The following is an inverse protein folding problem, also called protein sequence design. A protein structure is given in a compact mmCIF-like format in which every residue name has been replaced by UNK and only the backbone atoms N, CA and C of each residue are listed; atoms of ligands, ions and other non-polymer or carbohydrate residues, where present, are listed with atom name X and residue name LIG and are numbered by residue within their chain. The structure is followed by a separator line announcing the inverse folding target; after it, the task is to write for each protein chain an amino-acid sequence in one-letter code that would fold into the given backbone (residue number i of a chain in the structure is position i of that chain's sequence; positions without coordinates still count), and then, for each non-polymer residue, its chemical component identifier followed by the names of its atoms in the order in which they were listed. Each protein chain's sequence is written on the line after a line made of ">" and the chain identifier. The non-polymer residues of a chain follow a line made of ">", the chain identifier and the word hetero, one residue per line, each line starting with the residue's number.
data_IF_367849675254
#
_entry.id   IF_367849675254
#
_cell.length_a   1.000
_cell.length_b   1.000
_cell.length_c   1.000
_cell.angle_alpha   90.00
_cell.angle_beta   90.00
_cell.angle_gamma   90.00
#
_symmetry.space_group_name_H-M   'P 1'
#
loop_
_entity.id
_entity.type
_entity.pdbx_description
1 polymer ?
#
# COMPACT_ATOMS: atom_id res chain seq x y z
N UNK A 1 5.61 -25.69 -30.11
CA UNK A 1 5.53 -24.91 -29.52
C UNK A 1 6.40 -24.73 -28.25
N UNK A 2 7.76 -24.31 -28.08
CA UNK A 2 8.71 -24.74 -26.94
C UNK A 2 8.38 -23.61 -25.90
N UNK A 3 7.55 -23.50 -25.25
CA UNK A 3 7.43 -22.73 -23.88
C UNK A 3 8.28 -21.92 -23.68
N UNK A 4 8.98 -20.39 -23.97
CA UNK A 4 10.01 -19.91 -23.62
C UNK A 4 10.20 -19.51 -22.06
N UNK A 5 10.79 -20.76 -20.73
CA UNK A 5 11.10 -20.18 -19.53
C UNK A 5 11.70 -18.86 -19.32
N UNK A 6 10.48 -17.97 -18.97
CA UNK A 6 10.92 -16.96 -18.24
C UNK A 6 11.80 -16.75 -16.96
N UNK A 7 13.02 -16.80 -16.72
CA UNK A 7 13.76 -16.72 -16.18
C UNK A 7 12.49 -16.20 -14.40
N UNK A 8 12.92 -16.64 -13.45
CA UNK A 8 12.05 -16.76 -12.45
C UNK A 8 12.89 -15.13 -11.73
N UNK A 9 11.52 -14.41 -11.40
CA UNK A 9 11.88 -13.05 -10.88
C UNK A 9 12.69 -13.64 -9.67
N UNK A 10 14.01 -12.18 -9.52
CA UNK A 10 14.99 -12.69 -8.54
C UNK A 10 14.47 -12.41 -6.64
N UNK A 11 14.19 -13.66 -6.16
CA UNK A 11 13.94 -13.53 -5.28
C UNK A 11 14.85 -12.79 -4.24
N UNK A 12 14.40 -11.75 -3.40
CA UNK A 12 15.32 -11.09 -2.63
C UNK A 12 15.31 -12.22 -1.43
N UNK A 13 16.17 -11.93 -0.55
CA UNK A 13 17.09 -12.23 0.67
C UNK A 13 15.39 -12.51 1.60
N UNK A 14 14.36 -11.81 1.66
CA UNK A 14 13.21 -11.73 2.23
C UNK A 14 12.15 -12.84 1.43
N UNK A 15 12.55 -13.35 0.58
CA UNK A 15 11.70 -14.34 0.09
C UNK A 15 10.47 -13.64 -0.61
N UNK A 16 9.99 -12.03 -0.88
CA UNK A 16 9.42 -11.41 -1.80
C UNK A 16 9.75 -11.14 -3.43
N UNK A 17 9.79 -11.07 -4.22
CA UNK A 17 10.66 -11.43 -5.52
C UNK A 17 10.57 -9.47 -5.91
N UNK A 18 11.96 -9.48 -6.06
CA UNK A 18 12.61 -7.68 -6.95
C UNK A 18 12.14 -8.00 -8.46
N UNK A 19 11.79 -6.79 -8.70
CA UNK A 19 10.81 -6.49 -10.58
C UNK A 19 11.47 -5.83 -10.79
N UNK A 20 12.38 -5.59 -11.47
CA UNK A 20 12.86 -4.64 -12.66
C UNK A 20 11.44 -4.16 -13.26
N UNK A 21 11.00 -2.94 -13.69
CA UNK A 21 9.73 -3.25 -14.32
C UNK A 21 9.62 -1.54 -15.41
N UNK A 22 11.12 -0.96 -15.50
CA UNK A 22 11.47 -0.20 -16.78
C UNK A 22 10.66 -0.37 -17.76
N UNK A 23 10.79 -1.73 -18.43
CA UNK A 23 10.23 -2.20 -20.01
C UNK A 23 8.77 -2.24 -19.72
N UNK A 24 8.23 -1.80 -18.64
CA UNK A 24 6.60 -1.40 -18.49
C UNK A 24 6.41 -0.40 -19.88
N UNK A 25 7.31 0.64 -19.99
CA UNK A 25 7.24 1.64 -20.35
C UNK A 25 7.66 1.35 -22.19
N UNK A 26 7.81 0.31 -22.30
CA UNK A 26 8.87 -0.03 -24.08
C UNK A 26 7.54 0.26 -24.97
N UNK A 27 7.94 0.60 -25.95
CA UNK A 27 6.85 0.62 -27.27
C UNK A 27 6.72 -0.76 -27.81
N UNK A 28 7.21 -1.99 -27.16
CA UNK A 28 7.01 -3.60 -27.46
C UNK A 28 5.93 -4.01 -26.54
N UNK A 29 5.02 -4.52 -27.02
CA UNK A 29 3.98 -5.18 -26.56
C UNK A 29 4.45 -6.72 -25.63
N UNK A 30 5.41 -7.24 -25.86
CA UNK A 30 6.47 -8.22 -25.62
C UNK A 30 6.80 -8.27 -24.55
N UNK A 31 7.75 -6.97 -24.56
CA UNK A 31 8.49 -6.60 -23.41
C UNK A 31 7.71 -6.14 -22.05
N UNK A 32 6.91 -5.60 -22.41
CA UNK A 32 5.55 -5.41 -21.24
C UNK A 32 4.87 -6.64 -20.39
N UNK A 33 4.26 -7.31 -21.37
CA UNK A 33 3.77 -8.70 -21.57
C UNK A 33 4.85 -9.66 -20.30
N UNK A 34 5.98 -9.79 -20.53
CA UNK A 34 6.95 -10.32 -19.87
C UNK A 34 7.22 -9.56 -18.40
N UNK A 35 7.63 -8.42 -18.22
CA UNK A 35 7.49 -8.05 -17.04
C UNK A 35 5.79 -7.98 -16.26
N UNK A 36 4.69 -7.99 -16.93
CA UNK A 36 3.48 -8.64 -16.72
C UNK A 36 3.18 -9.52 -15.97
N UNK A 37 3.87 -10.25 -16.46
CA UNK A 37 3.75 -12.24 -16.15
C UNK A 37 4.55 -11.96 -14.77
N UNK A 38 6.10 -11.55 -14.81
CA UNK A 38 6.73 -11.51 -13.34
C UNK A 38 6.24 -10.96 -12.31
N UNK A 39 5.11 -10.16 -12.27
CA UNK A 39 4.29 -9.35 -11.21
C UNK A 39 3.15 -10.29 -11.27
N UNK A 40 2.02 -10.98 -12.27
CA UNK A 40 1.50 -11.87 -12.32
C UNK A 40 1.16 -12.83 -11.50
N UNK A 41 2.71 -13.27 -11.30
CA UNK A 41 3.49 -14.74 -11.02
C UNK A 41 3.30 -14.20 -9.17
N UNK A 42 3.83 -13.29 -8.70
CA UNK A 42 4.40 -12.97 -7.49
C UNK A 42 2.78 -12.09 -6.86
N UNK A 43 1.77 -11.83 -7.74
CA UNK A 43 -0.01 -11.80 -7.04
C UNK A 43 -0.34 -12.90 -6.38
N UNK A 44 -0.02 -13.74 -7.31
CA UNK A 44 -0.74 -15.08 -7.76
C UNK A 44 0.18 -16.44 -6.74
N UNK A 45 0.98 -15.98 -5.96
CA UNK A 45 2.12 -16.79 -4.99
C UNK A 45 1.84 -15.86 -3.53
N UNK A 46 2.70 -14.72 -3.88
CA UNK A 46 2.39 -14.35 -2.31
C UNK A 46 1.66 -12.93 -1.59
N UNK A 47 1.29 -12.22 -3.23
CA UNK A 47 0.75 -11.16 -2.96
C UNK A 47 1.47 -9.68 -3.18
N UNK A 48 2.53 -10.01 -3.17
CA UNK A 48 3.99 -9.00 -2.35
C UNK A 48 5.31 -9.55 -3.25
N UNK A 49 5.69 -7.92 -3.62
CA UNK A 49 6.87 -7.85 -5.12
C UNK A 49 7.54 -6.44 -4.28
N UNK A 50 9.08 -6.59 -4.85
CA UNK A 50 9.41 -5.40 -4.76
C UNK A 50 9.46 -4.98 -6.35
N UNK A 51 9.36 -3.59 -6.46
CA UNK A 51 9.85 -2.67 -8.06
C UNK A 51 11.20 -2.16 -7.66
N UNK A 52 11.87 -2.17 -9.04
CA UNK A 52 12.93 -1.38 -9.52
C UNK A 52 12.52 -0.81 -10.50
N UNK A 53 12.96 0.13 -10.81
CA UNK A 53 13.57 0.77 -12.16
C UNK A 53 12.10 1.44 -12.43
N UNK A 54 11.21 1.64 -11.53
CA UNK A 54 9.86 2.56 -11.24
C UNK A 54 9.82 4.22 -11.76
N UNK A 55 11.43 4.67 -12.14
CA UNK A 55 11.41 5.84 -12.88
C UNK A 55 11.18 7.56 -11.58
N UNK A 56 10.63 6.85 -10.59
CA UNK A 56 10.29 8.10 -9.83
C UNK A 56 11.88 8.61 -8.83
N UNK A 57 12.13 9.62 -9.03
CA UNK A 57 13.41 10.46 -8.82
C UNK A 57 13.93 10.05 -7.09
N UNK A 58 15.20 9.49 -6.91
CA UNK A 58 15.08 9.62 -5.58
C UNK A 58 15.61 10.87 -4.58
N UNK A 59 15.77 11.85 -5.54
CA UNK A 59 15.80 13.04 -4.83
C UNK A 59 14.19 13.50 -4.13
N UNK A 60 13.28 12.92 -5.14
CA UNK A 60 11.88 13.11 -4.89
C UNK A 60 11.51 12.06 -3.44
N UNK A 61 11.96 11.13 -3.34
CA UNK A 61 11.39 10.17 -2.57
C UNK A 61 12.27 10.78 -1.18
N UNK A 62 13.49 11.04 -0.99
CA UNK A 62 14.25 11.77 0.00
C UNK A 62 13.14 12.94 0.34
N UNK A 63 13.16 14.07 -0.29
CA UNK A 63 12.41 15.15 -0.01
C UNK A 63 11.25 14.81 0.56
N UNK A 64 10.01 13.71 0.00
CA UNK A 64 8.54 13.27 0.77
C UNK A 64 8.77 12.82 2.27
N UNK A 65 10.22 12.44 2.64
CA UNK A 65 10.64 11.50 3.82
C UNK A 65 11.04 12.52 4.70
N UNK A 66 12.22 13.78 4.15
CA UNK A 66 12.38 15.22 5.36
C UNK A 66 10.66 16.06 5.19
N UNK A 67 9.99 16.08 4.03
CA UNK A 67 8.78 16.48 4.48
C UNK A 67 7.53 16.08 6.13
N UNK A 68 8.16 14.54 5.84
CA UNK A 68 7.03 14.08 6.56
C UNK A 68 7.95 14.03 8.07
N UNK A 69 9.20 13.81 8.34
CA UNK A 69 10.31 14.27 9.46
C UNK A 69 9.39 16.02 10.02
N UNK A 70 9.79 16.47 8.97
CA UNK A 70 9.18 18.40 9.60
C UNK A 70 7.91 18.12 10.04
N UNK A 71 7.08 17.72 9.49
CA UNK A 71 5.31 17.62 9.68
C UNK A 71 5.44 16.91 11.31
N UNK A 72 5.97 15.64 11.86
CA UNK A 72 5.70 15.16 12.85
C UNK A 72 6.87 15.74 13.79
N UNK A 73 7.73 16.24 13.83
CA UNK A 73 8.57 17.42 14.78
C UNK A 73 7.33 18.31 14.65
N UNK A 74 6.22 19.03 14.27
CA UNK A 74 5.82 19.92 14.61
C UNK A 74 4.98 20.14 16.42
N UNK A 75 5.15 20.76 16.95
CA UNK A 75 4.28 20.71 18.17
C UNK A 75 2.89 20.38 17.93
N UNK A 76 2.77 19.61 19.11
CA UNK A 76 1.46 18.69 19.14
C UNK A 76 0.03 19.74 19.44
N UNK A 77 0.18 20.66 19.83
CA UNK A 77 -0.97 21.37 19.24
C UNK A 77 -1.15 21.48 17.88
N UNK A 78 -0.19 21.81 17.13
CA UNK A 78 -0.41 22.01 15.79
C UNK A 78 -0.87 20.75 14.90
N UNK A 79 0.04 19.79 15.68
CA UNK A 79 -0.41 18.53 14.89
C UNK A 79 -2.35 18.11 15.06
N UNK A 80 -2.65 18.35 16.05
CA UNK A 80 -4.20 18.27 16.83
C UNK A 80 -5.17 19.36 15.61
N UNK A 81 -4.61 20.75 15.23
CA UNK A 81 -5.11 21.30 14.82
C UNK A 81 -6.08 21.17 13.02
N UNK A 82 -4.78 19.45 12.79
CA UNK A 82 -5.14 19.02 11.89
C UNK A 82 -5.81 17.41 11.97
N UNK A 83 -6.32 17.29 12.75
CA UNK A 83 -6.41 15.78 13.28
C UNK A 83 -7.42 15.55 12.27
N UNK A 84 -7.93 14.65 12.14
CA UNK A 84 -9.27 13.58 11.46
C UNK A 84 -10.64 13.87 12.11
N UNK A 85 -10.20 13.55 13.04
CA UNK A 85 -11.81 13.37 13.91
C UNK A 85 -11.98 15.22 14.14
N UNK A 86 -11.68 15.74 14.31
CA UNK A 86 -11.75 17.24 14.26
C UNK A 86 -12.19 17.84 13.16
N UNK A 87 -11.87 17.42 11.92
CA UNK A 87 -12.37 17.77 10.47
C UNK A 87 -13.07 17.44 9.90
N UNK A 88 -13.81 15.50 10.58
CA UNK A 88 -14.60 14.96 10.39
C UNK A 88 -14.24 14.51 9.05
N UNK A 89 -12.83 14.33 8.48
CA UNK A 89 -12.50 13.71 7.10
C UNK A 89 -11.70 12.87 7.19
N UNK A 90 -11.18 11.80 6.49
CA UNK A 90 -9.91 10.86 6.61
C UNK A 90 -8.72 11.63 6.30
N UNK A 91 -8.54 12.99 5.88
CA UNK A 91 -7.46 13.92 5.03
C UNK A 91 -7.01 14.57 6.60
N UNK A 92 -5.69 14.86 7.13
CA UNK A 92 -5.19 15.35 7.67
C UNK A 92 -3.94 14.35 8.83
N UNK A 93 -3.92 14.52 10.10
CA UNK A 93 -2.90 13.91 11.10
C UNK A 93 -3.96 12.58 12.01
N UNK A 94 -3.38 11.42 12.33
CA UNK A 94 -4.05 10.82 12.69
C UNK A 94 -2.75 10.40 13.93
N UNK A 95 -3.52 11.04 15.29
CA UNK A 95 -2.42 10.76 16.59
C UNK A 95 -2.10 9.19 16.86
N UNK A 96 -0.79 9.45 17.77
CA UNK A 96 -0.55 8.53 18.49
C UNK A 96 -1.82 7.15 19.08
N UNK A 97 -1.68 5.75 18.50
CA UNK A 97 -2.65 4.72 19.44
C UNK A 97 -4.07 5.56 19.36
N UNK A 98 -4.47 5.93 17.97
CA UNK A 98 -5.96 6.96 17.78
C UNK A 98 -6.67 4.97 16.69
N UNK A 99 -5.58 4.53 16.22
CA UNK A 99 -5.50 3.02 15.21
C UNK A 99 -5.36 2.12 15.64
N UNK A 100 -6.26 1.09 15.61
CA UNK A 100 -5.99 -0.72 16.07
C UNK A 100 -6.29 -1.25 14.42
N UNK A 101 -5.21 -1.41 13.73
CA UNK A 101 -5.75 -2.62 12.99
C UNK A 101 -6.14 -4.02 12.59
N UNK A 102 -5.49 -4.01 14.58
CA UNK A 102 -6.13 -5.79 14.60
C UNK A 102 -7.18 -5.35 15.52
N UNK A 103 -8.75 -5.78 15.67
CA UNK A 103 -9.64 -5.25 16.48
C UNK A 103 -9.26 -5.96 17.89
N UNK A 104 -8.43 -7.03 17.94
CA UNK A 104 -8.34 -7.77 19.30
C UNK A 104 -6.55 -7.26 19.71
N UNK A 105 -6.38 -6.50 18.99
CA UNK A 105 -4.89 -6.11 19.70
C UNK A 105 -5.05 -4.72 20.33
N UNK A 106 -3.61 -4.12 21.19
CA UNK A 106 -3.34 -2.75 21.43
C UNK A 106 -3.62 -1.99 20.01
N UNK A 107 -4.23 -0.63 20.34
CA UNK A 107 -3.96 0.33 19.56
C UNK A 107 -2.61 0.20 18.95
N UNK A 108 -2.07 0.31 17.49
CA UNK A 108 -1.15 1.02 17.09
C UNK A 108 -0.02 1.76 17.62
N UNK A 109 1.29 1.38 17.24
CA UNK A 109 2.52 2.57 17.86
C UNK A 109 3.04 3.44 16.95
N UNK A 110 1.69 4.10 16.29
CA UNK A 110 2.15 4.90 14.87
C UNK A 110 1.17 6.30 15.02
N UNK A 111 2.18 7.05 14.72
CA UNK A 111 1.12 8.67 13.87
C UNK A 111 0.93 8.89 12.65
N UNK A 112 0.27 9.43 11.81
CA UNK A 112 0.00 9.35 10.89
C UNK A 112 -0.53 10.39 9.97
N UNK A 113 -0.07 10.57 8.60
CA UNK A 113 -0.58 11.97 8.43
C UNK A 113 -0.88 11.33 6.39
N UNK A 114 -2.66 11.79 6.31
CA UNK A 114 -3.31 11.60 5.18
C UNK A 114 -3.34 12.22 3.78
N UNK A 115 -3.06 12.24 2.97
CA UNK A 115 -2.96 12.84 1.62
C UNK A 115 -4.43 12.13 1.02
N UNK A 116 -5.30 11.99 0.18
CA UNK A 116 -6.08 11.89 -0.15
C UNK A 116 -6.51 12.41 -1.85
N UNK A 117 -6.61 11.93 -2.98
CA UNK A 117 -6.66 12.36 -3.97
C UNK A 117 -8.11 13.31 -4.28
N UNK A 118 -7.36 14.77 -4.88
CA UNK A 118 -8.58 15.37 -5.05
C UNK A 118 -9.07 16.49 -6.18
N UNK A 119 -9.66 16.86 -6.66
CA UNK A 119 -9.59 17.91 -7.81
C UNK A 119 -9.46 19.00 -7.19
N UNK A 120 -8.98 19.33 -6.43
CA UNK A 120 -8.87 20.99 -5.51
C UNK A 120 -10.20 21.34 -4.86
N UNK A 121 -10.94 20.49 -4.52
CA UNK A 121 -12.46 20.54 -4.07
C UNK A 121 -13.43 20.93 -4.88
N UNK A 122 -13.28 20.54 -6.24
CA UNK A 122 -14.69 20.63 -7.60
C UNK A 122 -15.69 20.04 -7.13
N UNK A 123 -15.16 18.25 -6.97
CA UNK A 123 -15.57 17.23 -6.90
C UNK A 123 -15.62 16.42 -5.26
N UNK A 124 -14.60 16.39 -4.78
CA UNK A 124 -14.18 16.09 -3.28
C UNK A 124 -13.34 16.93 -2.23
N UNK A 125 -13.30 16.94 -1.57
CA UNK A 125 -13.05 17.40 -0.08
C UNK A 125 -11.13 18.08 -0.73
N UNK A 126 -11.17 19.23 -0.34
CA UNK A 126 -9.44 19.51 -0.47
C UNK A 126 -8.42 18.80 0.68
N UNK A 127 -7.34 18.52 0.51
CA UNK A 127 -6.66 18.34 1.00
C UNK A 127 -6.06 19.54 2.33
N UNK A 128 -5.93 18.78 3.78
CA UNK A 128 -5.17 19.51 4.65
C UNK A 128 -3.68 19.84 4.50
N UNK A 129 -2.93 21.11 4.99
CA UNK A 129 -1.61 21.42 4.20
C UNK A 129 -1.26 21.96 5.33
N UNK A 130 0.11 21.09 6.06
CA UNK A 130 0.48 22.49 7.25
C UNK A 130 1.40 23.46 6.71
N UNK A 131 1.64 24.59 7.75
CA UNK A 131 2.17 25.95 7.49
C UNK A 131 4.12 25.40 7.58
N UNK A 132 3.87 24.13 6.34
CA UNK A 132 5.66 23.69 6.04
C UNK A 132 5.85 24.26 5.04
N UNK A 133 6.75 25.33 4.50
CA UNK A 133 7.60 25.32 2.95
C UNK A 133 8.19 24.17 2.18
N UNK A 134 7.68 24.39 1.04
CA UNK A 134 7.45 23.58 0.01
C UNK A 134 7.07 22.44 0.34
N UNK A 135 6.03 21.59 1.56
CA UNK A 135 5.12 20.63 1.97
C UNK A 135 4.23 20.69 0.93
N UNK A 136 3.24 20.76 0.22
CA UNK A 136 2.76 20.85 -0.28
C UNK A 136 3.09 20.57 -1.85
N UNK A 137 3.69 21.54 -2.44
CA UNK A 137 4.44 21.13 -3.46
C UNK A 137 5.42 19.43 -3.79
N UNK A 138 6.44 19.50 -2.96
CA UNK A 138 6.82 18.23 -2.82
C UNK A 138 5.94 16.77 -2.43
N UNK A 139 4.99 16.54 -1.61
CA UNK A 139 3.93 15.75 -1.50
C UNK A 139 2.89 15.90 -3.03
N UNK A 140 2.61 16.72 -3.59
CA UNK A 140 2.24 16.47 -4.47
C UNK A 140 2.46 15.98 -5.97
N UNK A 141 3.94 16.41 -6.28
CA UNK A 141 4.93 16.01 -7.23
C UNK A 141 4.38 14.43 -6.73
N UNK A 142 5.24 13.88 -5.04
CA UNK A 142 5.53 12.49 -5.08
C UNK A 142 3.78 12.09 -5.18
N UNK A 143 2.84 12.18 -4.94
CA UNK A 143 1.62 11.85 -4.90
C UNK A 143 1.29 11.19 -6.38
N UNK A 144 1.75 12.56 -7.64
CA UNK A 144 1.27 11.97 -8.60
C UNK A 144 2.05 11.09 -9.52
N UNK A 145 3.90 11.27 -8.71
CA UNK A 145 4.92 10.25 -9.12
C UNK A 145 4.26 8.45 -9.14
N UNK A 146 3.33 8.50 -7.91
CA UNK A 146 3.08 7.11 -7.23
C UNK A 146 1.76 6.66 -7.97
N UNK A 147 1.10 7.83 -8.35
CA UNK A 147 -0.36 7.40 -9.15
C UNK A 147 0.09 6.79 -10.38
N UNK A 148 0.97 7.54 -11.37
CA UNK A 148 1.93 7.43 -12.75
C UNK A 148 2.11 5.35 -12.85
N UNK A 149 2.95 5.28 -11.73
CA UNK A 149 3.54 4.31 -10.94
C UNK A 149 2.32 3.05 -11.14
N UNK A 150 1.47 3.31 -9.67
CA UNK A 150 0.56 2.45 -10.12
C UNK A 150 -0.36 2.22 -11.27
N UNK A 151 -0.64 3.69 -11.72
CA UNK A 151 -1.42 3.64 -13.49
C UNK A 151 -0.73 2.11 -13.57
N UNK A 152 1.17 2.24 -14.28
CA UNK A 152 1.72 1.45 -15.27
C UNK A 152 1.79 0.20 -14.28
N UNK A 153 1.43 -0.27 -13.04
CA UNK A 153 0.86 -1.71 -12.60
C UNK A 153 -0.39 -2.28 -12.80
N UNK A 154 -1.43 -1.07 -13.16
CA UNK A 154 -2.41 -1.46 -13.47
C UNK A 154 -2.50 -2.28 -14.75
N UNK A 155 -2.15 -1.34 -15.88
CA UNK A 155 -1.56 -1.63 -17.29
C UNK A 155 -1.24 -3.52 -17.29
N UNK A 156 -0.04 -3.91 -16.28
CA UNK A 156 0.54 -4.96 -16.14
C UNK A 156 -0.26 -5.89 -15.52
N UNK A 157 -1.16 -5.48 -14.73
CA UNK A 157 -2.34 -6.68 -13.92
C UNK A 157 -2.83 -6.80 -15.40
N UNK A 158 -3.70 -6.10 -16.31
CA UNK A 158 -4.54 -6.35 -17.38
C UNK A 158 -3.97 -7.26 -18.19
N UNK A 159 -2.68 -6.80 -18.61
CA UNK A 159 -1.78 -7.88 -19.70
C UNK A 159 -1.56 -9.35 -19.13
N UNK A 160 -1.63 -9.40 -17.66
CA UNK A 160 -1.03 -10.45 -16.88
C UNK A 160 -2.31 -11.23 -16.70
N UNK A 161 -3.25 -10.89 -17.25
CA UNK A 161 -4.61 -11.01 -16.88
C UNK A 161 -5.33 -11.50 -18.61
N UNK A 162 -4.69 -11.53 -19.44
CA UNK A 162 -5.37 -11.55 -21.07
C UNK A 162 -6.45 -10.48 -21.14
N UNK A 163 -6.78 -9.34 -20.84
CA UNK A 163 -7.21 -8.02 -20.28
C UNK A 163 -6.73 -7.03 -22.00
N UNK A 164 -7.61 -6.20 -22.38
CA UNK A 164 -7.36 -4.84 -23.14
C UNK A 164 -6.28 -4.33 -22.09
N UNK A 165 -4.92 -3.27 -22.41
CA UNK A 165 -4.07 -2.75 -21.71
C UNK A 165 -4.94 -1.82 -20.83
N UNK A 166 -5.89 -0.85 -21.41
CA UNK A 166 -6.43 -0.11 -20.57
C UNK A 166 -7.87 -0.30 -19.69
N UNK A 167 -7.77 -2.04 -19.71
CA UNK A 167 -9.05 -2.58 -19.10
C UNK A 167 -9.18 -1.86 -17.48
N UNK A 168 -8.36 -1.26 -16.21
CA UNK A 168 -8.57 -0.86 -15.15
C UNK A 168 -8.90 1.08 -15.94
N UNK A 169 -8.49 2.03 -17.15
CA UNK A 169 -7.91 3.49 -16.95
C UNK A 169 -9.33 4.36 -16.48
N UNK A 170 -10.72 3.67 -16.92
CA UNK A 170 -11.76 4.33 -16.69
C UNK A 170 -12.47 4.12 -14.95
N UNK A 171 -11.87 2.95 -14.58
CA UNK A 171 -12.04 2.47 -12.99
C UNK A 171 -10.88 3.12 -11.80
N UNK A 172 -9.63 3.81 -12.86
CA UNK A 172 -9.07 4.86 -11.68
C UNK A 172 -8.13 5.90 -12.16
N UNK A 173 -9.46 6.65 -12.56
CA UNK A 173 -9.11 7.91 -13.31
C UNK A 173 -9.56 8.77 -12.21
N UNK A 174 -10.22 9.10 -11.56
CA UNK A 174 -10.64 9.59 -10.41
C UNK A 174 -10.54 8.76 -8.82
N UNK A 175 -9.59 8.35 -8.76
CA UNK A 175 -9.55 7.24 -7.91
C UNK A 175 -9.41 7.62 -5.86
N UNK A 176 -10.13 6.78 -5.59
CA UNK A 176 -9.69 6.99 -4.00
C UNK A 176 -8.21 6.77 -3.55
N UNK A 177 -7.01 7.52 -4.27
CA UNK A 177 -5.99 7.18 -3.82
C UNK A 177 -5.88 7.75 -2.71
N UNK A 178 -4.63 7.62 -1.72
CA UNK A 178 -4.43 7.89 -0.65
C UNK A 178 -2.89 7.70 -0.33
N UNK A 179 -2.32 9.00 -0.27
CA UNK A 179 -1.06 9.19 0.53
C UNK A 179 -0.99 9.07 1.26
N UNK A 180 0.14 7.84 2.60
CA UNK A 180 -0.11 8.07 4.37
C UNK A 180 1.39 8.41 4.25
N UNK A 181 1.72 9.12 5.04
CA UNK A 181 2.47 9.59 6.16
C UNK A 181 3.02 8.47 6.97
N UNK A 182 3.73 7.67 7.28
CA UNK A 182 3.83 6.99 9.15
C UNK A 182 4.96 7.51 9.92
N UNK A 183 5.26 7.53 11.11
CA UNK A 183 6.20 7.76 11.93
C UNK A 183 5.95 6.34 13.17
N UNK A 184 6.73 5.83 13.06
CA UNK A 184 6.99 4.67 14.32
C UNK A 184 7.61 5.25 15.12
N UNK A 185 7.46 5.93 16.64
CA UNK A 185 8.49 6.35 17.24
C UNK A 185 9.61 5.19 17.90
N UNK A 186 10.82 6.21 18.67
CA UNK A 186 11.59 4.23 18.94
C UNK A 186 10.83 4.30 19.65
N UNK A 187 11.07 3.06 20.25
CA UNK A 187 10.46 2.41 21.71
C UNK A 187 10.85 2.81 22.81
N UNK A 188 10.54 3.59 24.19
CA UNK A 188 10.98 4.08 25.32
C UNK A 188 12.11 2.71 25.73
N UNK A 189 13.31 3.51 26.89
CA UNK A 189 14.04 2.49 26.69
C UNK A 189 13.34 1.51 27.90
N UNK A 190 13.85 0.32 27.46
CA UNK A 190 13.37 -0.80 28.35
C UNK A 190 14.45 -1.18 29.71
N UNK A 191 13.57 -1.15 30.71
CA UNK A 191 13.92 -1.56 31.82
C UNK A 191 14.92 -3.64 31.49
N UNK A 192 16.04 -3.58 31.70
CA UNK A 192 17.35 -4.51 31.54
C UNK A 192 16.08 -6.16 31.55
N UNK A 193 15.19 -5.77 32.60
CA UNK A 193 14.38 -7.23 33.12
C UNK A 193 13.41 -7.40 32.24
N UNK A 194 13.29 -7.05 31.07
CA UNK A 194 12.12 -7.24 30.24
C UNK A 194 12.60 -8.13 29.69
N UNK A 195 12.35 -9.59 29.39
CA UNK A 195 12.72 -10.94 28.64
C UNK A 195 11.94 -10.51 27.42
N UNK A 196 12.58 -11.32 26.70
CA UNK A 196 12.68 -11.12 24.93
C UNK A 196 11.13 -11.09 24.41
N UNK A 197 10.68 -10.07 24.08
CA UNK A 197 9.29 -9.86 23.70
C UNK A 197 8.77 -10.79 22.39
N UNK A 198 8.35 -12.07 22.77
CA UNK A 198 7.52 -13.16 21.67
C UNK A 198 6.63 -12.54 21.43
N UNK A 199 6.51 -12.43 20.34
CA UNK A 199 5.22 -12.72 19.21
C UNK A 199 4.27 -12.62 19.18
N UNK A 200 3.26 -12.69 20.26
CA UNK A 200 1.63 -12.78 19.97
C UNK A 200 0.92 -11.77 21.01
N UNK A 201 0.68 -10.51 20.19
CA UNK A 201 -0.18 -9.83 21.45
C UNK A 201 0.70 -8.68 22.23
N UNK A 202 1.71 -8.40 21.37
CA UNK A 202 2.32 -7.16 22.25
C UNK A 202 1.73 -5.85 22.34
N UNK A 203 1.48 -5.29 23.10
CA UNK A 203 0.89 -3.96 23.29
C UNK A 203 1.58 -3.15 22.49
N UNK A 204 1.47 -2.64 21.81
CA UNK A 204 1.91 -1.57 21.21
C UNK A 204 3.06 -2.39 19.71
N UNK A 205 2.51 -3.59 19.35
CA UNK A 205 2.51 -3.46 17.87
C UNK A 205 2.58 -2.02 16.79
N UNK A 206 3.86 -2.03 15.99
CA UNK A 206 3.51 -0.74 14.87
C UNK A 206 2.61 -0.53 14.28
N UNK A 207 1.86 -1.53 13.83
CA UNK A 207 0.89 -2.13 13.01
C UNK A 207 0.65 -3.06 12.97
N UNK A 208 -0.78 -3.57 13.92
CA UNK A 208 -1.23 -5.03 14.05
C UNK A 208 -1.08 -5.53 12.47
N UNK A 209 -2.03 -6.74 12.63
CA UNK A 209 -1.91 -7.80 11.41
C UNK A 209 -3.01 -7.26 10.77
N UNK A 210 -3.25 -7.03 9.33
CA UNK A 210 -4.47 -6.62 8.49
C UNK A 210 -3.88 -7.03 7.06
N UNK A 211 -5.07 -7.09 6.28
CA UNK A 211 -4.95 -6.54 5.12
C UNK A 211 -5.12 -5.45 4.29
N UNK A 212 -4.43 -5.03 2.64
CA UNK A 212 -5.28 -3.53 2.41
C UNK A 212 -6.11 -4.03 1.70
N UNK A 213 -7.39 -2.74 1.89
CA UNK A 213 -8.93 -2.98 1.46
C UNK A 213 -8.70 -2.76 -0.23
N UNK A 214 -7.66 -1.36 -0.71
CA UNK A 214 -7.90 -1.21 -2.08
C UNK A 214 -7.26 -2.15 -3.00
N UNK A 215 -6.96 -1.71 -4.39
CA UNK A 215 -6.26 -2.73 -5.38
C UNK A 215 -4.79 -3.03 -5.04
N UNK A 216 -4.57 -1.94 -4.15
CA UNK A 216 -2.86 -2.18 -4.93
C UNK A 216 -1.82 -1.09 -3.93
N UNK A 217 -1.39 -1.36 -3.36
CA UNK A 217 -0.29 -0.27 -2.42
C UNK A 217 1.29 -0.14 -2.37
N UNK A 218 1.77 0.80 -2.33
CA UNK A 218 3.20 0.91 -2.80
C UNK A 218 4.08 1.84 -1.38
N UNK A 219 4.80 0.91 -0.92
CA UNK A 219 5.62 1.33 0.34
C UNK A 219 6.85 1.45 -0.04
N UNK A 220 7.38 3.07 0.20
CA UNK A 220 8.46 3.17 0.60
C UNK A 220 8.90 3.38 1.81
N UNK A 221 10.15 2.93 2.20
CA UNK A 221 10.59 2.78 4.08
C UNK A 221 11.86 3.49 3.81
N UNK A 222 12.75 4.00 4.83
CA UNK A 222 13.42 4.59 5.42
C UNK A 222 14.79 4.04 5.86
N UNK A 223 14.69 2.91 5.44
CA UNK A 223 15.56 1.48 5.86
C UNK A 223 15.54 0.85 7.44
N UNK A 224 14.44 1.56 7.82
CA UNK A 224 14.13 0.68 8.91
C UNK A 224 13.32 -0.26 8.98
N UNK A 225 13.87 -1.73 9.84
CA UNK A 225 13.02 -2.80 9.30
C UNK A 225 12.37 -2.96 10.45
N UNK A 226 10.81 -3.90 9.81
CA UNK A 226 10.09 -3.58 10.67
C UNK A 226 8.97 -4.76 10.20
N UNK A 227 8.50 -4.57 8.41
CA UNK A 227 7.34 -5.21 8.19
C UNK A 227 7.64 -6.42 7.94
N UNK A 228 6.19 -7.28 8.12
CA UNK A 228 6.85 -8.93 8.04
C UNK A 228 4.98 -9.00 6.90
N UNK A 229 5.50 -10.24 6.15
CA UNK A 229 4.64 -10.65 5.36
C UNK A 229 4.33 -11.93 5.65
N UNK A 230 2.97 -12.49 5.89
CA UNK A 230 2.35 -13.98 6.06
C UNK A 230 3.00 -14.82 5.01
N UNK A 231 3.48 -15.98 5.57
CA UNK A 231 3.19 -17.26 4.34
C UNK A 231 2.08 -17.98 4.15
N UNK A 232 2.01 -18.75 3.40
CA UNK A 232 1.05 -19.43 3.02
C UNK A 232 1.03 -20.17 4.25
N UNK A 233 1.96 -21.20 4.45
CA UNK A 233 2.23 -21.75 5.69
C UNK A 233 1.99 -21.71 7.27
N UNK A 234 1.92 -20.11 7.56
CA UNK A 234 1.24 -19.15 8.24
C UNK A 234 3.07 -18.69 9.06
N UNK A 235 3.99 -19.33 8.55
CA UNK A 235 5.09 -18.21 8.91
C UNK A 235 4.93 -16.84 8.54
N UNK A 236 6.02 -16.31 9.36
CA UNK A 236 6.17 -14.76 8.73
C UNK A 236 7.63 -14.69 7.96
N UNK A 237 7.70 -13.29 7.39
CA UNK A 237 9.02 -13.12 6.28
C UNK A 237 8.93 -11.60 6.79
N UNK A 238 10.14 -11.35 7.14
CA UNK A 238 10.69 -10.38 7.58
C UNK A 238 11.11 -9.56 6.44
N UNK A 239 10.34 -8.71 6.02
CA UNK A 239 10.94 -7.86 4.16
C UNK A 239 12.05 -6.69 4.93
N UNK A 240 13.41 -6.68 4.26
CA UNK A 240 14.66 -5.89 4.71
C UNK A 240 14.44 -4.41 3.88
N UNK A 241 14.83 -3.62 4.25
CA UNK A 241 14.94 -2.57 3.60
C UNK A 241 15.91 -2.71 1.98
N UNK A 242 14.80 -2.10 1.29
CA UNK A 242 15.62 -2.11 -0.33
C UNK A 242 15.77 -0.80 -1.06
N UNK A 243 16.48 -0.51 -0.90
CA UNK A 243 17.22 0.96 -1.41
C UNK A 243 17.03 0.96 -2.70
N UNK A 244 16.33 2.04 -3.19
CA UNK A 244 15.78 2.40 -4.40
C UNK A 244 14.30 1.69 -5.04
N UNK A 245 13.69 1.00 -4.08
CA UNK A 245 12.74 0.13 -4.44
C UNK A 245 11.77 0.55 -4.06
N UNK A 246 10.33 0.44 -3.98
CA UNK A 246 9.06 0.00 -3.80
C UNK A 246 8.88 -1.59 -3.38
N UNK A 247 8.37 -1.41 -2.53
CA UNK A 247 7.39 -2.97 -1.56
C UNK A 247 6.27 -2.44 -1.82
N UNK A 248 5.40 -3.65 -2.81
CA UNK A 248 4.05 -3.60 -3.27
C UNK A 248 3.41 -4.30 -2.73
N UNK A 249 2.20 -4.60 -2.58
CA UNK A 249 0.87 -5.72 -2.24
C UNK A 249 0.10 -5.87 -2.97
N UNK A 250 -0.57 -6.73 -3.33
CA UNK A 250 -2.28 -6.75 -3.38
C UNK A 250 -3.56 -6.33 -2.24
N UNK A 251 -3.60 -6.01 -2.10
CA UNK A 251 -5.21 -5.38 -1.70
C UNK A 251 -6.40 -6.55 -2.20
N UNK A 252 -7.71 -6.06 -0.93
CA UNK A 252 -9.12 -6.91 -1.28
C UNK A 252 -9.31 -6.87 -2.02
N UNK A 253 -9.75 -5.29 -2.77
CA UNK A 253 -10.72 -5.16 -3.90
C UNK A 253 -10.19 -5.78 -5.48
N UNK A 254 -8.90 -5.78 -5.36
CA UNK A 254 -7.84 -6.66 -6.60
C UNK A 254 -8.31 -7.93 -6.57
N UNK A 255 -8.03 -8.73 -5.11
CA UNK A 255 -8.26 -10.06 -5.37
C UNK A 255 -9.55 -10.56 -5.39
N UNK A 256 -10.68 -9.75 -5.09
CA UNK A 256 -12.00 -9.36 -5.29
C UNK A 256 -12.11 -10.05 -7.00
N UNK A 257 -11.40 -8.49 -7.55
CA UNK A 257 -11.44 -8.59 -8.98
C UNK A 257 -11.37 -9.68 -9.82
N UNK A 258 -9.74 -9.91 -9.33
CA UNK A 258 -9.45 -11.50 -9.63
C UNK A 258 -10.12 -12.82 -9.27
N UNK A 259 -11.12 -12.66 -8.78
CA UNK A 259 -11.41 -13.73 -7.75
C UNK A 259 -10.92 -14.47 -7.38
N UNK A 260 -10.06 -14.50 -6.24
CA UNK A 260 -9.35 -14.79 -5.64
C UNK A 260 -7.38 -15.37 -6.51
N UNK A 261 -7.59 -14.84 -7.42
CA UNK A 261 -6.75 -15.59 -8.67
C UNK A 261 -5.03 -14.46 -7.99
N UNK A 262 -5.54 -13.23 -7.84
CA UNK A 262 -4.62 -12.78 -6.75
C UNK A 262 -5.12 -12.81 -5.45
N UNK A 263 -3.98 -12.66 -4.59
CA UNK A 263 -4.12 -13.06 -3.40
C UNK A 263 -3.73 -12.00 -2.29
N UNK A 264 -4.79 -10.92 -1.52
CA UNK A 264 -4.36 -10.35 -0.80
C UNK A 264 -3.65 -10.77 0.66
N UNK A 265 -2.44 -10.66 0.92
CA UNK A 265 -1.85 -10.91 1.66
C UNK A 265 -1.71 -10.70 3.57
N UNK A 266 -2.24 -11.31 4.36
CA UNK A 266 -2.06 -10.57 5.84
C UNK A 266 -0.58 -9.83 6.24
N UNK A 267 -0.48 -9.15 6.61
CA UNK A 267 0.78 -8.26 6.61
C UNK A 267 0.74 -7.76 8.27
N UNK A 268 2.09 -7.11 8.71
CA UNK A 268 1.59 -6.34 10.12
C UNK A 268 3.82 -5.61 10.11
N UNK A 269 3.00 -4.60 10.60
CA UNK A 269 4.59 -4.13 11.42
C UNK A 269 5.23 -4.08 12.81
N UNK A 270 6.31 -5.18 12.88
CA UNK A 270 6.60 -4.87 14.05
C UNK A 270 7.15 -3.45 14.97
N UNK A 271 7.12 -3.58 16.26
CA UNK A 271 7.85 -2.69 16.97
C UNK A 271 8.59 -2.00 16.45
N UNK A 272 9.53 -1.04 16.16
CA UNK A 272 10.59 -0.70 15.71
C UNK A 272 11.44 -0.79 16.59
N UNK A 273 12.88 -0.85 16.60
CA UNK A 273 13.81 -1.29 17.43
C UNK A 273 14.23 0.35 17.50
N UNK A 274 14.41 1.53 16.11
CA UNK A 274 14.69 2.86 16.46
C UNK A 274 13.56 3.89 15.55
N UNK A 275 13.37 4.39 15.47
CA UNK A 275 12.29 6.09 15.00
C UNK A 275 12.46 5.25 13.53
N UNK A 276 11.10 4.71 12.84
CA UNK A 276 10.97 4.27 11.44
C UNK A 276 9.87 5.39 10.70
N UNK A 277 10.52 5.89 9.65
CA UNK A 277 9.15 6.43 8.48
C UNK A 277 9.05 5.45 7.91
N UNK A 278 8.11 5.64 7.25
CA UNK A 278 7.23 4.82 6.15
C UNK A 278 6.28 5.77 5.33
N UNK A 279 6.29 5.86 3.90
CA UNK A 279 5.31 6.02 3.35
C UNK A 279 4.55 5.46 2.42
N UNK A 280 3.75 5.32 2.55
CA UNK A 280 2.44 4.43 1.57
C UNK A 280 1.54 4.87 0.71
N UNK A 281 1.63 4.73 -0.80
CA UNK A 281 0.54 5.14 -1.33
C UNK A 281 -1.03 3.83 -1.72
N UNK A 282 -1.60 4.15 -1.39
CA UNK A 282 -2.78 3.20 -2.11
C UNK A 282 -3.54 3.48 -3.28
N UNK A 283 -3.74 2.96 -4.02
CA UNK A 283 -4.79 3.20 -5.64
C UNK A 283 -5.67 2.55 -5.31
N UNK A 284 -6.45 2.75 -4.79
CA UNK A 284 -8.40 2.50 -4.35
C UNK A 284 -8.79 2.55 -5.62
N UNK A 285 -9.92 1.79 -6.69
CA UNK A 285 -10.54 2.10 -7.74
C UNK A 285 -11.48 3.37 -7.18
N UNK A 286 -12.15 4.37 -8.67
CA UNK A 286 -13.35 5.35 -8.48
C UNK A 286 -14.57 4.36 -7.29
N UNK A 287 -14.70 5.50 -6.22
CA UNK A 287 -15.86 5.13 -5.77
C UNK A 287 -17.22 4.18 -6.53
N UNK A 288 -17.23 4.60 -7.67
CA UNK A 288 -18.52 4.32 -8.04
C UNK A 288 -18.06 2.92 -8.96
N UNK A 289 -16.85 2.81 -9.18
CA UNK A 289 -16.26 1.25 -9.96
C UNK A 289 -16.71 0.08 -8.88
N UNK A 290 -17.60 -0.36 -10.20
CA UNK A 290 -18.12 -2.06 -9.90
C UNK A 290 -17.02 -2.91 -9.91
N UNK A 291 -16.64 -3.56 -8.25
CA UNK A 291 -15.69 -4.39 -8.42
C UNK A 291 -16.28 -5.60 -8.74
N UNK A 292 -16.33 -6.41 -9.82
CA UNK A 292 -17.11 -7.64 -10.12
C UNK A 292 -16.09 -8.87 -10.45
N UNK A 293 -16.11 -9.61 -10.24
CA UNK A 293 -15.20 -11.04 -11.10
C UNK A 293 -14.98 -10.68 -11.93
N UNK A 294 -13.89 -10.86 -12.82
CA UNK A 294 -13.02 -10.69 -14.22
C UNK A 294 -13.70 -11.81 -15.03
N UNK A 295 -14.18 -12.08 -15.96
CA UNK A 295 -15.03 -13.39 -16.68
C UNK A 295 -13.53 -14.95 -16.82
N UNK A 296 -12.24 -13.72 -16.87
CA UNK A 296 -11.17 -15.22 -17.22
C UNK A 296 -10.94 -15.32 -15.66
N UNK A 297 -11.11 -14.79 -14.83
CA UNK A 297 -10.36 -15.19 -13.92
C UNK A 297 -11.72 -16.18 -13.09
N UNK A 298 -12.97 -16.32 -13.49
CA UNK A 298 -13.61 -17.33 -12.94
C UNK A 298 -13.96 -18.74 -13.91
N UNK A 299 -13.75 -19.94 -12.99
CA UNK A 299 -13.50 -21.25 -13.52
C UNK A 299 -15.11 -21.42 -14.70
N UNK A 300 -14.82 -22.24 -15.87
CA UNK A 300 -15.74 -22.31 -16.77
C UNK A 300 -17.14 -23.15 -16.33
N UNK A 301 -17.13 -23.59 -14.96
CA UNK A 301 -18.05 -24.63 -14.22
C UNK A 301 -18.32 -24.07 -12.50
N UNK A 302 -17.48 -22.79 -12.32
CA UNK A 302 -18.14 -22.37 -11.18
C UNK A 302 -18.98 -20.60 -11.02
N UNK A 303 -19.47 -20.53 -9.94
CA UNK A 303 -19.92 -19.56 -9.89
C UNK A 303 -18.65 -18.44 -9.50
N UNK A 304 -18.86 -17.01 -9.63
CA UNK A 304 -18.15 -15.83 -9.03
C UNK A 304 -18.17 -15.98 -7.58
N UNK A 305 -17.07 -16.22 -7.16
CA UNK A 305 -16.80 -16.41 -5.58
C UNK A 305 -17.42 -15.30 -4.65
N UNK A 306 -17.43 -13.77 -5.35
CA UNK A 306 -17.56 -12.63 -4.63
C UNK A 306 -18.81 -12.24 -5.35
N UNK A 307 -19.85 -11.59 -4.75
CA UNK A 307 -20.90 -10.74 -5.00
C UNK A 307 -20.54 -9.57 -5.59
N UNK A 308 -20.70 -8.88 -7.03
CA UNK A 308 -20.42 -7.58 -7.35
C UNK A 308 -20.56 -6.63 -6.38
N UNK A 309 -19.66 -5.70 -6.19
CA UNK A 309 -19.88 -4.51 -5.12
C UNK A 309 -19.20 -3.24 -5.25
N UNK A 310 -19.64 -2.07 -5.24
CA UNK A 310 -19.30 -0.92 -5.73
C UNK A 310 -17.72 -0.59 -4.83
N UNK A 311 -17.05 0.02 -4.86
CA UNK A 311 -15.51 0.17 -4.32
C UNK A 311 -16.07 1.41 -3.21
N UNK A 312 -16.71 2.16 -2.93
CA UNK A 312 -17.58 2.59 -2.46
C UNK A 312 -18.19 1.69 -1.24
N UNK A 313 -19.41 1.11 -1.41
CA UNK A 313 -19.53 0.07 -0.62
C UNK A 313 -18.79 -0.42 0.08
N UNK A 314 -17.68 -1.69 -0.79
CA UNK A 314 -16.97 -2.43 0.21
C UNK A 314 -15.91 -1.46 1.21
N UNK A 315 -15.71 -0.50 0.49
CA UNK A 315 -14.63 0.28 1.66
C UNK A 315 -15.76 0.63 2.73
N UNK A 316 -16.86 1.25 2.88
CA UNK A 316 -17.56 1.05 3.86
C UNK A 316 -17.39 -0.07 4.88
N UNK A 317 -18.17 -0.80 4.57
CA UNK A 317 -18.18 -2.53 4.77
C UNK A 317 -16.76 -2.98 5.52
N UNK A 318 -15.36 -2.58 5.25
CA UNK A 318 -14.25 -2.91 5.83
C UNK A 318 -14.11 -1.63 7.08
N UNK A 319 -14.78 -0.52 6.71
CA UNK A 319 -14.27 0.47 7.63
C UNK A 319 -15.07 0.32 8.82
N UNK A 320 -16.29 -0.19 8.83
CA UNK A 320 -17.48 -0.44 9.70
C UNK A 320 -16.65 -1.59 10.05
N UNK A 321 -15.88 -2.52 9.93
CA UNK A 321 -15.86 -3.45 10.37
C UNK A 321 -14.76 -3.31 11.53
N UNK A 322 -13.73 -2.32 10.83
CA UNK A 322 -12.41 -1.71 11.36
C UNK A 322 -12.37 -0.99 12.96
N UNK A 323 -13.65 0.20 12.49
CA UNK A 323 -13.33 0.94 13.30
C UNK A 323 -15.30 1.13 13.93
N UNK A 324 -15.40 -0.39 13.89
CA UNK A 324 -17.23 -0.57 14.20
C UNK A 324 -17.76 0.42 15.54
N UNK A 325 -17.68 1.57 15.21
CA UNK A 325 -18.29 2.43 16.16
C UNK A 325 -19.73 3.06 16.18
#
# INVERSE_FOLDING_TARGET
>A
MTSAEHPPAAISAAGIPRIDIAELAAPAVAARRAVAARIGAACRDVGFFAIAGHGVPAALVEAAFAQGARLFALPAAAKRAMAIDRLGSNRGYVGLGVEALDEKAAADHKEAFNLIWSDDGRTRPANVWPPLPDFRATLQAYFDAMLDVGTRLHRAFALDLDLPEDFFADRIDRPLATLRLLRYPAPAPVAADAGPADDIGIPGAGAGTHTDYGNVTLLATDGVAGLQVRRRDGGWIDVPALPGAFVCNIGDCLMRWTNDVYVSTPHRVRRPVAERHSIAFFLDPNPEALVAAIPSCVPADEAPRHAPITTHDYLQQRFAATYGR
#
